data_IF_328064475248
#
_entry.id   IF_328064475248
#
_cell.length_a   1.000
_cell.length_b   1.000
_cell.length_c   1.000
_cell.angle_alpha   90.00
_cell.angle_beta   90.00
_cell.angle_gamma   90.00
#
_symmetry.space_group_name_H-M   'P 1'
#
loop_
_entity.id
_entity.type
_entity.pdbx_description
1 polymer ?
#
# COMPACT_ATOMS: atom_id res chain seq x y z
N UNK A 1 12.23 0.85 -33.63
CA UNK A 1 11.17 0.98 -33.61
C UNK A 1 9.75 2.07 -34.04
N UNK A 2 10.23 3.25 -34.19
CA UNK A 2 9.38 3.93 -34.98
C UNK A 2 8.62 3.30 -36.33
N UNK A 3 9.20 2.50 -36.90
CA UNK A 3 9.30 2.14 -38.48
C UNK A 3 8.25 0.95 -38.21
N UNK A 4 8.20 -0.22 -36.91
CA UNK A 4 7.20 -1.04 -36.57
C UNK A 4 6.33 -0.76 -36.35
N UNK A 5 5.95 0.85 -35.74
CA UNK A 5 4.66 1.75 -34.99
C UNK A 5 4.01 1.99 -36.50
N UNK A 6 4.81 2.23 -37.40
CA UNK A 6 3.96 3.13 -38.37
C UNK A 6 3.77 1.94 -39.46
N UNK A 7 4.39 0.96 -39.34
CA UNK A 7 3.86 -1.24 -40.23
C UNK A 7 2.93 -1.36 -39.61
N UNK A 8 3.06 -1.74 -38.26
CA UNK A 8 1.87 -1.70 -37.52
C UNK A 8 0.08 -1.03 -37.94
N UNK A 9 0.45 0.53 -37.90
CA UNK A 9 -1.00 1.24 -38.32
C UNK A 9 -1.28 0.74 -39.66
N UNK A 10 -0.66 0.45 -41.03
CA UNK A 10 -0.51 0.01 -41.83
C UNK A 10 -1.52 -1.40 -41.74
N UNK A 11 -1.02 -1.83 -40.89
CA UNK A 11 -1.64 -3.51 -41.14
C UNK A 11 -1.47 -3.71 -39.91
N UNK A 12 -3.04 -2.83 -39.61
CA UNK A 12 -3.73 -3.14 -38.00
C UNK A 12 -4.18 -4.61 -37.80
N UNK A 13 -4.81 -4.88 -39.05
CA UNK A 13 -5.67 -6.16 -38.59
C UNK A 13 -4.63 -7.99 -39.40
N UNK A 14 -3.44 -7.59 -39.39
CA UNK A 14 -2.03 -8.88 -39.08
C UNK A 14 -1.72 -8.91 -37.88
N UNK A 15 -2.06 -10.12 -37.46
CA UNK A 15 -1.74 -10.31 -35.94
C UNK A 15 -0.53 -10.87 -36.07
N UNK A 16 0.35 -10.95 -36.89
CA UNK A 16 2.08 -11.51 -36.35
C UNK A 16 2.48 -10.29 -36.82
N UNK A 17 1.78 -9.18 -37.89
CA UNK A 17 2.30 -7.63 -37.62
C UNK A 17 2.22 -7.10 -35.70
N UNK A 18 1.41 -7.21 -35.64
CA UNK A 18 0.60 -6.70 -34.28
C UNK A 18 1.65 -7.40 -33.21
N UNK A 19 1.71 -8.71 -33.32
CA UNK A 19 2.54 -9.77 -32.16
C UNK A 19 4.13 -9.25 -31.99
N UNK A 20 5.08 -8.58 -33.24
CA UNK A 20 5.75 -8.45 -33.53
C UNK A 20 6.19 -7.01 -32.89
N UNK A 21 5.23 -6.18 -32.98
CA UNK A 21 5.16 -4.57 -32.22
C UNK A 21 4.99 -4.96 -30.48
N UNK A 22 4.00 -5.88 -30.36
CA UNK A 22 4.03 -6.18 -28.67
C UNK A 22 5.55 -6.72 -28.43
N UNK A 23 6.32 -7.50 -29.11
CA UNK A 23 7.39 -8.30 -28.64
C UNK A 23 8.45 -7.15 -28.45
N UNK A 24 8.55 -6.52 -29.49
CA UNK A 24 9.33 -5.32 -29.43
C UNK A 24 9.61 -4.34 -28.41
N UNK A 25 7.60 -3.66 -27.95
CA UNK A 25 7.48 -2.53 -27.23
C UNK A 25 7.88 -3.40 -25.83
N UNK A 26 7.61 -4.75 -25.62
CA UNK A 26 7.80 -5.52 -24.17
C UNK A 26 9.90 -4.97 -24.16
N UNK A 27 10.36 -5.39 -25.32
CA UNK A 27 11.74 -5.29 -24.97
C UNK A 27 11.92 -3.87 -24.64
N UNK A 28 11.64 -2.54 -24.91
CA UNK A 28 11.76 -1.28 -25.19
C UNK A 28 11.06 -1.00 -23.73
N UNK A 29 10.12 -1.45 -22.93
CA UNK A 29 9.61 -0.80 -21.46
C UNK A 29 8.24 -0.11 -22.41
N UNK A 30 7.51 0.35 -23.18
CA UNK A 30 6.95 0.88 -24.26
C UNK A 30 5.51 -0.12 -23.60
N UNK A 31 5.13 -0.31 -22.17
CA UNK A 31 3.78 -1.09 -21.73
C UNK A 31 2.54 -0.41 -22.39
N UNK A 32 2.35 0.46 -22.96
CA UNK A 32 1.53 1.42 -23.45
C UNK A 32 0.99 0.87 -25.30
N UNK A 33 2.49 0.67 -25.63
CA UNK A 33 2.16 0.04 -27.21
C UNK A 33 1.58 -1.07 -27.06
N UNK A 34 2.17 -1.69 -26.12
CA UNK A 34 2.20 -3.71 -25.93
C UNK A 34 0.97 -3.70 -25.64
N UNK A 35 -0.09 -3.05 -24.90
CA UNK A 35 -1.50 -2.77 -24.39
C UNK A 35 -2.19 -3.20 -25.27
N UNK A 36 -1.75 -2.02 -26.66
CA UNK A 36 -2.62 -1.53 -28.12
C UNK A 36 -2.67 -2.58 -28.78
N UNK A 37 -1.15 -3.34 -28.82
CA UNK A 37 -0.68 -4.16 -30.33
C UNK A 37 -1.54 -5.25 -29.28
N UNK A 38 -1.72 -5.78 -28.26
CA UNK A 38 -2.57 -7.24 -27.78
C UNK A 38 -4.38 -6.83 -27.66
N UNK A 39 -4.65 -5.83 -27.21
CA UNK A 39 -5.67 -5.28 -27.81
C UNK A 39 -6.12 -5.78 -29.69
N UNK A 40 -5.38 -5.04 -30.58
CA UNK A 40 -5.88 -4.99 -31.54
C UNK A 40 -5.57 -6.90 -31.70
N UNK A 41 -5.03 -7.40 -31.63
CA UNK A 41 -5.05 -8.66 -31.63
C UNK A 41 -6.02 -9.76 -31.36
N UNK A 42 -6.96 -8.95 -29.98
CA UNK A 42 -8.00 -9.69 -29.40
C UNK A 42 -8.89 -9.21 -30.23
N UNK A 43 -9.37 -8.36 -30.99
CA UNK A 43 -9.94 -8.26 -32.11
C UNK A 43 -10.19 -8.42 -32.85
N UNK A 44 -9.15 -9.59 -33.24
CA UNK A 44 -8.83 -10.42 -34.69
C UNK A 44 -9.29 -11.53 -33.58
N UNK A 45 -8.63 -12.34 -32.68
CA UNK A 45 -9.08 -13.52 -32.08
C UNK A 45 -9.49 -13.00 -30.72
N UNK A 46 -10.56 -12.79 -30.67
CA UNK A 46 -11.24 -12.64 -29.34
C UNK A 46 -10.94 -13.85 -28.02
N UNK A 47 -10.68 -14.96 -28.79
CA UNK A 47 -10.98 -15.92 -27.35
C UNK A 47 -9.67 -16.76 -27.38
N UNK A 48 -8.40 -16.16 -28.04
CA UNK A 48 -7.08 -16.46 -27.56
C UNK A 48 -6.54 -16.45 -25.89
N UNK A 49 -6.61 -17.26 -25.17
CA UNK A 49 -6.30 -17.23 -23.84
C UNK A 49 -4.63 -16.75 -23.47
N UNK A 50 -4.39 -16.92 -24.61
CA UNK A 50 -2.76 -17.01 -24.31
C UNK A 50 -2.43 -14.94 -24.39
N UNK A 51 -3.10 -14.62 -25.71
CA UNK A 51 -3.09 -13.14 -25.53
C UNK A 51 -4.08 -12.24 -24.41
N UNK A 52 -5.13 -12.70 -24.13
CA UNK A 52 -6.12 -12.52 -22.85
C UNK A 52 -5.04 -12.21 -21.94
N UNK A 53 -4.54 -13.34 -21.20
CA UNK A 53 -3.36 -13.52 -20.11
C UNK A 53 -2.13 -12.70 -19.98
N UNK A 54 -1.58 -12.19 -21.33
CA UNK A 54 -0.63 -11.51 -21.11
C UNK A 54 -1.21 -10.04 -21.49
N UNK A 55 -2.43 -9.80 -21.59
CA UNK A 55 -2.81 -8.13 -21.64
C UNK A 55 -3.40 -8.34 -20.30
N UNK A 56 -4.01 -9.28 -19.32
CA UNK A 56 -4.60 -8.77 -18.43
C UNK A 56 -3.34 -8.48 -17.40
N UNK A 57 -2.12 -9.31 -17.43
CA UNK A 57 -1.10 -8.96 -16.63
C UNK A 57 0.16 -7.55 -16.58
N UNK A 58 -0.81 -7.10 -17.78
CA UNK A 58 -0.15 -5.87 -17.97
C UNK A 58 -0.77 -4.51 -17.78
N UNK A 59 -2.37 -5.22 -17.62
CA UNK A 59 -3.26 -4.22 -17.15
C UNK A 59 -3.20 -4.13 -16.00
N UNK A 60 -2.84 -5.27 -15.14
CA UNK A 60 -2.59 -5.55 -13.64
C UNK A 60 -1.69 -4.48 -12.80
N UNK A 61 -0.32 -4.92 -13.67
CA UNK A 61 1.05 -3.89 -13.82
C UNK A 61 0.75 -2.78 -13.47
N UNK A 62 -0.61 -2.12 -14.32
CA UNK A 62 -0.77 -0.42 -14.34
C UNK A 62 -1.79 -0.34 -13.70
N UNK A 63 -2.08 -0.98 -12.30
CA UNK A 63 -3.43 -0.63 -11.85
C UNK A 63 -4.73 -0.94 -12.43
N UNK A 64 -4.92 -1.14 -13.33
CA UNK A 64 -6.21 -0.90 -14.41
C UNK A 64 -6.76 -2.05 -14.12
N UNK A 65 -7.20 -2.00 -12.64
CA UNK A 65 -8.04 -3.41 -12.41
C UNK A 65 -9.58 -4.09 -13.07
N UNK A 66 -10.09 -3.10 -13.50
CA UNK A 66 -11.86 -3.47 -13.84
C UNK A 66 -11.27 -3.99 -15.42
N UNK A 67 -10.22 -3.45 -16.34
CA UNK A 67 -9.54 -3.84 -17.31
C UNK A 67 -9.33 -5.38 -17.14
N UNK A 68 -8.27 -5.77 -16.51
CA UNK A 68 -7.58 -7.02 -16.10
C UNK A 68 -8.82 -7.99 -15.61
N UNK A 69 -9.69 -7.55 -14.73
CA UNK A 69 -10.88 -8.20 -14.42
C UNK A 69 -11.11 -8.82 -15.38
N UNK A 70 -11.93 -7.97 -16.49
CA UNK A 70 -12.65 -8.56 -17.94
C UNK A 70 -12.26 -9.41 -18.34
N UNK A 71 -11.09 -9.18 -18.87
CA UNK A 71 -10.22 -10.54 -19.57
C UNK A 71 -9.89 -11.54 -18.90
N UNK A 72 -9.76 -11.05 -17.52
CA UNK A 72 -9.55 -12.65 -16.62
C UNK A 72 -10.57 -13.67 -16.88
N UNK A 73 -12.09 -12.67 -16.53
CA UNK A 73 -13.42 -12.92 -16.94
C UNK A 73 -13.70 -13.87 -18.14
N UNK A 74 -13.50 -13.24 -19.09
CA UNK A 74 -13.26 -13.97 -20.70
C UNK A 74 -12.59 -15.44 -20.99
N UNK A 75 -11.17 -15.54 -19.91
CA UNK A 75 -10.42 -16.91 -19.90
C UNK A 75 -11.37 -17.58 -18.63
N UNK A 76 -11.94 -17.35 -18.17
CA UNK A 76 -12.97 -18.18 -17.22
C UNK A 76 -13.86 -18.07 -17.64
N UNK A 77 -14.63 -17.73 -18.84
CA UNK A 77 -15.64 -18.14 -19.69
C UNK A 77 -15.44 -19.54 -20.83
N UNK A 78 -14.23 -19.54 -21.47
CA UNK A 78 -13.32 -20.32 -22.08
C UNK A 78 -12.87 -21.58 -21.28
N UNK A 79 -11.96 -21.80 -20.08
CA UNK A 79 -11.78 -22.76 -19.45
C UNK A 79 -12.21 -21.96 -17.58
N UNK A 80 -13.50 -22.83 -16.82
CA UNK A 80 -13.97 -21.64 -15.73
C UNK A 80 -12.95 -22.25 -14.63
N UNK A 81 -12.26 -23.01 -14.78
CA UNK A 81 -11.46 -23.94 -13.66
C UNK A 81 -9.52 -23.74 -13.76
N UNK A 82 -9.48 -22.46 -15.15
CA UNK A 82 -8.31 -21.80 -15.08
C UNK A 82 -7.72 -21.53 -14.19
N UNK A 83 -6.45 -22.05 -13.20
CA UNK A 83 -6.03 -22.17 -11.71
C UNK A 83 -5.35 -20.68 -12.40
N UNK A 84 -4.66 -19.89 -12.71
CA UNK A 84 -3.84 -18.72 -13.20
C UNK A 84 -4.71 -17.45 -12.83
N UNK A 85 -6.13 -17.17 -13.92
CA UNK A 85 -7.30 -17.15 -13.90
C UNK A 85 -7.84 -16.45 -12.58
N UNK A 86 -8.02 -17.53 -11.87
CA UNK A 86 -8.93 -18.19 -10.77
C UNK A 86 -7.76 -17.01 -9.23
N UNK A 87 -6.18 -17.97 -9.20
CA UNK A 87 -5.81 -16.90 -8.74
C UNK A 87 -5.91 -15.34 -8.75
N UNK A 88 -4.94 -14.94 -9.46
CA UNK A 88 -5.10 -13.56 -10.11
C UNK A 88 -6.52 -12.76 -9.92
N UNK A 89 -7.49 -13.66 -10.32
CA UNK A 89 -9.00 -13.22 -9.98
C UNK A 89 -9.17 -12.46 -8.16
N UNK A 90 -8.70 -13.82 -7.40
CA UNK A 90 -8.77 -13.42 -5.97
C UNK A 90 -7.66 -11.92 -6.21
N UNK A 91 -6.78 -12.14 -6.25
CA UNK A 91 -5.44 -10.92 -6.23
C UNK A 91 -6.40 -9.53 -6.47
N UNK A 92 -6.96 -9.43 -7.78
CA UNK A 92 -7.38 -8.48 -7.94
C UNK A 92 -8.44 -8.00 -6.72
N UNK A 93 -9.69 -9.12 -6.60
CA UNK A 93 -9.99 -8.51 -5.60
C UNK A 93 -9.66 -8.12 -4.09
N UNK A 94 -8.40 -9.09 -3.93
CA UNK A 94 -7.50 -8.25 -2.75
C UNK A 94 -7.32 -7.00 -2.87
N UNK A 95 -6.86 -6.35 -4.04
CA UNK A 95 -6.42 -4.78 -4.34
C UNK A 95 -7.46 -4.35 -4.58
N UNK A 96 -8.81 -4.23 -4.99
CA UNK A 96 -9.83 -3.20 -4.48
C UNK A 96 -10.12 -3.56 -3.24
N UNK A 97 -9.76 -4.33 -2.90
CA UNK A 97 -10.27 -4.34 -1.00
C UNK A 97 -11.80 -4.53 -0.78
N UNK A 98 -12.27 -5.60 -1.71
CA UNK A 98 -13.13 -6.97 -1.65
C UNK A 98 -12.40 -8.25 -0.90
N UNK A 99 -12.15 -8.26 -0.02
CA UNK A 99 -11.26 -9.31 0.95
C UNK A 99 -12.28 -10.62 0.67
N UNK A 100 -13.62 -10.69 0.50
CA UNK A 100 -15.11 -11.69 0.76
C UNK A 100 -14.72 -12.51 -0.43
N UNK A 101 -15.23 -11.59 -1.78
CA UNK A 101 -14.68 -12.11 -3.00
C UNK A 101 -13.24 -12.63 -3.16
N UNK A 102 -12.47 -11.86 -2.71
CA UNK A 102 -10.75 -12.55 -3.35
C UNK A 102 -11.10 -13.77 -2.37
N UNK A 103 -11.33 -13.70 -0.85
CA UNK A 103 -11.18 -15.26 0.29
C UNK A 103 -12.11 -16.50 -0.65
N UNK A 104 -13.57 -16.16 -1.08
CA UNK A 104 -14.17 -17.14 -1.93
C UNK A 104 -13.69 -17.92 -3.02
N UNK A 105 -12.94 -16.61 -4.35
CA UNK A 105 -12.11 -17.19 -5.14
C UNK A 105 -10.58 -17.88 -5.07
N UNK A 106 -10.13 -17.50 -3.75
CA UNK A 106 -8.93 -18.38 -3.80
C UNK A 106 -9.05 -19.20 -3.15
N UNK A 107 -10.11 -19.59 -1.99
CA UNK A 107 -10.83 -20.94 -1.34
C UNK A 107 -11.39 -21.84 -2.96
N UNK A 108 -11.96 -21.33 -3.53
CA UNK A 108 -12.46 -22.17 -4.73
C UNK A 108 -11.02 -23.00 -5.64
N UNK A 109 -9.92 -22.39 -5.40
CA UNK A 109 -8.90 -23.11 -5.77
C UNK A 109 -8.51 -24.05 -4.89
N UNK A 110 -9.63 -25.66 -5.56
CA UNK A 110 -8.99 -26.61 -4.22
C UNK A 110 -8.32 -27.20 -3.45
N UNK A 111 -7.17 -27.03 -4.64
CA UNK A 111 -5.82 -27.19 -3.96
C UNK A 111 -4.79 -25.68 -4.59
N UNK A 112 -3.87 -25.63 -4.31
CA UNK A 112 -3.07 -24.10 -4.55
C UNK A 112 -2.00 -25.58 -5.37
N UNK A 113 -1.21 -24.98 -6.13
CA UNK A 113 0.17 -25.86 -6.72
C UNK A 113 0.93 -25.98 -5.86
N UNK A 114 1.64 -27.09 -5.40
CA UNK A 114 2.77 -26.96 -4.37
C UNK A 114 4.19 -26.08 -4.81
N UNK A 115 4.11 -25.67 -5.30
CA UNK A 115 4.79 -24.73 -6.66
C UNK A 115 4.96 -23.27 -6.98
N UNK A 116 3.32 -22.83 -6.08
CA UNK A 116 2.91 -21.55 -6.43
C UNK A 116 2.77 -20.95 -5.11
N UNK A 117 4.48 -20.68 -4.81
CA UNK A 117 4.72 -19.41 -3.73
C UNK A 117 4.16 -18.07 -3.92
N UNK A 118 3.80 -17.67 -5.14
CA UNK A 118 2.50 -16.44 -5.28
C UNK A 118 1.18 -16.75 -5.15
N UNK A 119 0.73 -17.77 -5.29
CA UNK A 119 -0.72 -17.99 -4.81
C UNK A 119 -0.51 -18.09 -3.42
N UNK A 120 0.33 -18.81 -2.68
CA UNK A 120 0.23 -19.09 -1.24
C UNK A 120 0.82 -17.85 -0.48
N UNK A 121 1.38 -16.95 -1.21
CA UNK A 121 1.28 -15.51 -0.15
C UNK A 121 -0.24 -14.90 -0.47
N UNK A 122 -0.22 -14.77 -1.78
CA UNK A 122 -1.62 -13.98 -1.91
C UNK A 122 -2.86 -14.25 -0.89
N UNK A 123 -3.18 -16.11 -0.71
CA UNK A 123 -3.47 -16.64 0.26
C UNK A 123 -3.26 -15.89 1.60
N UNK A 124 -2.25 -16.19 1.81
CA UNK A 124 -1.37 -15.34 2.95
C UNK A 124 -2.36 -13.92 3.50
N UNK A 125 -2.11 -13.13 2.11
CA UNK A 125 -2.26 -11.82 2.29
C UNK A 125 -3.89 -11.77 2.84
N UNK A 126 -4.93 -12.62 1.84
CA UNK A 126 -6.28 -12.62 2.40
C UNK A 126 -6.82 -12.57 3.56
N UNK A 127 -6.40 -13.77 4.19
CA UNK A 127 -6.22 -14.60 5.33
C UNK A 127 -5.87 -13.29 6.70
N UNK A 128 -4.61 -12.63 6.19
CA UNK A 128 -4.32 -11.26 7.39
C UNK A 128 -5.28 -10.29 7.70
N UNK A 129 -5.90 -9.79 6.09
CA UNK A 129 -6.90 -8.87 6.00
C UNK A 129 -8.31 -9.37 6.92
N UNK A 130 -8.44 -10.23 6.87
CA UNK A 130 -9.56 -10.85 7.03
C UNK A 130 -9.57 -11.48 9.22
N UNK A 131 -8.50 -11.21 9.75
CA UNK A 131 -7.92 -11.27 10.95
C UNK A 131 -7.43 -13.02 11.33
N UNK A 132 -7.07 -13.81 9.90
CA UNK A 132 -7.02 -14.79 10.66
C UNK A 132 -5.19 -15.10 10.64
N UNK A 133 -4.57 -14.53 11.74
CA UNK A 133 -3.22 -14.52 11.71
C UNK A 133 -2.17 -15.59 11.83
N UNK A 134 -2.92 -16.65 12.54
CA UNK A 134 -2.37 -17.94 12.09
C UNK A 134 -2.25 -18.51 11.28
N UNK A 135 -3.18 -18.74 10.83
CA UNK A 135 -3.22 -19.36 9.23
C UNK A 135 -2.68 -18.55 7.96
N UNK A 136 -2.35 -17.28 8.45
CA UNK A 136 -1.99 -16.32 7.43
C UNK A 136 -0.54 -16.38 7.83
N UNK A 137 -0.06 -16.87 8.70
CA UNK A 137 1.20 -17.18 9.33
C UNK A 137 1.91 -18.29 8.50
N UNK A 138 1.20 -19.77 8.59
CA UNK A 138 1.33 -20.37 7.63
C UNK A 138 1.19 -20.69 6.18
N UNK A 139 1.15 -19.66 5.38
CA UNK A 139 0.73 -19.46 4.42
C UNK A 139 2.00 -18.93 3.91
N UNK A 140 2.32 -17.66 4.76
CA UNK A 140 3.47 -17.18 4.38
C UNK A 140 4.75 -17.78 4.27
N UNK A 141 4.98 -18.54 5.24
CA UNK A 141 5.98 -20.25 5.34
C UNK A 141 5.79 -21.10 4.39
N UNK A 142 4.78 -21.30 4.27
CA UNK A 142 4.26 -22.19 3.27
C UNK A 142 5.03 -21.76 1.40
N UNK A 143 4.60 -20.19 0.96
CA UNK A 143 5.72 -19.25 0.37
C UNK A 143 6.93 -19.37 0.48
N UNK A 144 7.42 -19.27 1.36
CA UNK A 144 8.88 -18.96 1.63
C UNK A 144 9.86 -20.54 1.56
N UNK A 145 9.26 -22.00 1.99
CA UNK A 145 9.53 -23.13 1.89
C UNK A 145 9.87 -23.20 0.23
N UNK A 146 8.82 -22.66 -0.30
CA UNK A 146 9.10 -22.86 -1.66
C UNK A 146 10.09 -21.90 -2.47
N UNK A 147 9.76 -20.03 -2.40
CA UNK A 147 10.81 -19.38 -3.01
C UNK A 147 11.28 -18.64 -1.27
N UNK A 148 12.44 -19.12 -1.00
CA UNK A 148 12.85 -18.42 0.20
C UNK A 148 13.69 -16.99 -0.23
N UNK A 149 13.85 -16.70 -1.27
CA UNK A 149 14.12 -15.19 -1.86
C UNK A 149 13.37 -14.52 -2.17
N UNK A 150 12.33 -14.76 -1.59
CA UNK A 150 10.43 -14.16 -1.82
C UNK A 150 10.28 -13.30 -1.21
N UNK A 151 11.08 -11.80 -0.86
CA UNK A 151 11.16 -10.79 -0.11
C UNK A 151 9.63 -10.58 0.28
N UNK A 152 8.49 -10.12 -0.73
CA UNK A 152 6.95 -9.83 -0.40
C UNK A 152 6.61 -10.88 0.81
N UNK A 153 6.82 -12.17 0.26
CA UNK A 153 6.53 -12.99 1.79
C UNK A 153 6.90 -12.70 2.97
N UNK A 154 8.42 -12.03 3.17
CA UNK A 154 9.16 -12.03 4.63
C UNK A 154 8.63 -11.18 4.67
N UNK A 155 8.24 -9.97 4.15
CA UNK A 155 7.69 -8.36 4.36
C UNK A 155 6.02 -8.79 5.11
N UNK A 156 5.43 -9.34 4.73
CA UNK A 156 3.64 -9.73 4.88
C UNK A 156 3.93 -11.04 5.87
N UNK A 157 5.05 -11.39 6.15
CA UNK A 157 5.06 -12.61 7.64
C UNK A 157 5.67 -11.81 8.99
N UNK A 158 6.50 -10.71 8.52
CA UNK A 158 7.13 -9.95 9.50
C UNK A 158 5.78 -8.99 9.53
N UNK A 159 4.93 -8.38 9.15
CA UNK A 159 4.24 -7.46 9.27
C UNK A 159 2.50 -8.75 10.21
N UNK A 160 2.46 -9.86 10.07
CA UNK A 160 1.74 -10.81 10.52
C UNK A 160 1.82 -11.12 12.04
N UNK A 161 3.04 -11.22 11.82
CA UNK A 161 4.35 -11.01 12.99
C UNK A 161 3.72 -9.68 14.16
N UNK A 162 3.56 -9.06 13.80
CA UNK A 162 3.32 -7.59 14.49
C UNK A 162 1.78 -7.46 14.81
N UNK A 163 1.13 -7.83 14.09
CA UNK A 163 -0.58 -8.24 14.97
C UNK A 163 -0.52 -9.31 15.91
N UNK A 164 0.37 -10.37 15.31
CA UNK A 164 0.37 -11.32 16.68
C UNK A 164 0.84 -10.78 18.23
N UNK A 165 1.84 -9.71 18.30
CA UNK A 165 2.34 -8.80 18.84
C UNK A 165 4.11 -9.63 19.04
N UNK A 166 4.43 -9.95 18.38
CA UNK A 166 5.36 -10.80 18.10
C UNK A 166 6.69 -10.14 17.47
N UNK A 167 7.17 -8.98 18.42
CA UNK A 167 7.89 -8.22 17.95
C UNK A 167 9.20 -8.64 17.48
N UNK A 168 10.00 -9.45 18.51
CA UNK A 168 11.36 -9.70 17.97
C UNK A 168 11.43 -11.32 16.88
N UNK A 169 10.21 -12.04 16.23
CA UNK A 169 10.40 -12.56 15.59
C UNK A 169 9.66 -11.77 14.24
N UNK A 170 9.26 -10.73 14.22
CA UNK A 170 9.30 -9.79 13.82
C UNK A 170 10.07 -9.04 12.44
N UNK A 171 11.07 -9.17 13.45
CA UNK A 171 12.43 -8.26 13.84
C UNK A 171 13.69 -8.98 12.69
N UNK A 172 13.15 -10.23 13.14
CA UNK A 172 14.22 -11.35 12.55
C UNK A 172 14.34 -11.48 11.25
N UNK A 173 12.40 -11.67 10.83
CA UNK A 173 12.04 -11.89 9.15
C UNK A 173 12.30 -10.75 8.45
N UNK A 174 12.24 -9.27 8.93
CA UNK A 174 12.53 -8.38 8.50
C UNK A 174 14.22 -8.14 8.03
N UNK A 175 14.71 -9.00 8.96
CA UNK A 175 16.47 -8.88 8.56
C UNK A 175 16.52 -10.35 7.76
N UNK A 176 15.47 -10.33 7.62
CA UNK A 176 16.38 -11.74 6.79
C UNK A 176 15.52 -10.86 5.08
N UNK A 177 15.09 -10.52 4.84
CA UNK A 177 14.10 -9.72 4.05
C UNK A 177 15.17 -8.69 3.49
N UNK A 178 15.89 -7.54 4.62
CA UNK A 178 17.02 -7.05 4.34
C UNK A 178 18.68 -7.59 3.70
N UNK A 179 18.53 -8.37 4.26
CA UNK A 179 19.92 -9.37 3.98
C UNK A 179 19.58 -9.60 2.26
N UNK A 180 18.52 -10.04 1.85
CA UNK A 180 18.42 -10.61 0.61
C UNK A 180 18.07 -8.69 -0.54
N UNK A 181 17.59 -8.06 0.06
CA UNK A 181 17.58 -6.88 -0.94
C UNK A 181 18.06 -6.11 0.34
N UNK A 182 18.60 -5.13 0.16
CA UNK A 182 19.20 -3.87 1.22
C UNK A 182 18.22 -2.50 0.88
N UNK A 183 18.08 -2.58 -0.63
CA UNK A 183 17.55 -1.76 -0.75
C UNK A 183 15.88 -1.43 -0.88
N UNK A 184 15.64 -2.51 -1.04
CA UNK A 184 13.62 -2.66 -1.11
C UNK A 184 13.33 -1.58 0.46
N UNK A 185 12.66 -0.85 -0.42
CA UNK A 185 12.25 0.19 0.54
C UNK A 185 10.94 -0.10 1.92
N UNK A 186 10.04 -1.21 1.10
CA UNK A 186 9.29 -1.76 1.93
C UNK A 186 9.68 -2.39 3.01
N UNK A 187 10.96 -2.96 2.99
CA UNK A 187 11.81 -3.80 3.72
C UNK A 187 12.08 -2.60 5.10
N UNK A 188 13.05 -1.89 4.33
CA UNK A 188 13.38 -0.75 4.97
C UNK A 188 12.22 -0.35 6.17
N UNK A 189 10.89 0.12 5.79
CA UNK A 189 10.22 0.70 6.48
C UNK A 189 9.78 -0.43 7.23
N UNK A 190 9.35 -1.17 7.22
CA UNK A 190 8.99 -2.49 8.24
C UNK A 190 9.90 -2.86 9.26
N UNK A 191 11.49 -2.55 8.76
CA UNK A 191 12.48 -2.92 10.15
C UNK A 191 12.87 -1.75 11.05
N UNK A 192 12.40 -0.63 9.96
CA UNK A 192 12.24 1.21 11.03
C UNK A 192 10.76 1.34 12.13
N UNK A 193 9.95 0.42 11.12
CA UNK A 193 8.75 0.54 12.35
C UNK A 193 8.59 -0.62 13.13
N UNK A 194 9.30 -1.66 13.11
CA UNK A 194 9.73 -2.95 14.11
C UNK A 194 10.40 -2.23 15.34
N UNK A 195 11.87 -1.77 15.08
CA UNK A 195 12.70 -1.10 15.63
C UNK A 195 12.21 0.14 16.68
N UNK A 196 11.37 1.01 15.94
CA UNK A 196 11.04 2.17 16.79
C UNK A 196 9.74 1.63 17.72
N UNK A 197 8.81 0.37 17.27
CA UNK A 197 8.09 -0.08 18.72
C UNK A 197 9.03 -0.96 19.49
N UNK A 198 10.29 -1.13 19.30
CA UNK A 198 11.22 -1.84 20.63
C UNK A 198 11.91 -0.46 21.43
N UNK A 199 11.61 0.61 21.03
CA UNK A 199 12.20 2.40 21.38
C UNK A 199 13.81 2.00 20.71
N UNK A 200 13.75 1.56 19.32
CA UNK A 200 15.25 1.63 19.13
C UNK A 200 15.30 2.54 18.27
N UNK A 201 14.80 4.20 18.38
CA UNK A 201 15.00 4.97 17.70
C UNK A 201 15.84 5.40 16.39
N UNK A 202 17.13 5.47 17.49
CA UNK A 202 18.19 6.16 16.32
C UNK A 202 18.57 4.56 15.78
N UNK A 203 18.38 3.79 15.48
CA UNK A 203 18.31 2.66 14.46
C UNK A 203 17.02 2.75 13.23
N UNK A 204 15.74 3.18 13.80
CA UNK A 204 14.84 3.04 13.36
C UNK A 204 15.07 3.99 12.12
N UNK A 205 15.32 5.69 12.62
CA UNK A 205 15.49 6.74 11.90
C UNK A 205 16.96 6.46 10.38
N UNK A 206 18.06 5.67 10.86
CA UNK A 206 18.98 5.39 10.10
C UNK A 206 18.13 4.77 9.15
N UNK A 207 17.11 3.37 9.18
CA UNK A 207 16.36 2.93 8.11
C UNK A 207 15.86 3.79 7.37
N UNK A 208 14.56 4.31 7.97
CA UNK A 208 13.93 5.63 7.31
C UNK A 208 14.54 6.68 6.50
N UNK A 209 15.74 7.12 6.97
CA UNK A 209 16.44 7.70 6.17
C UNK A 209 17.37 6.94 4.87
N UNK A 210 17.38 6.05 4.87
CA UNK A 210 17.61 5.05 4.24
C UNK A 210 16.90 4.77 3.17
N UNK A 211 15.64 4.31 3.45
CA UNK A 211 14.28 4.50 2.72
C UNK A 211 13.86 5.62 2.08
N UNK A 212 14.18 7.36 2.50
CA UNK A 212 13.90 8.35 1.99
C UNK A 212 15.01 8.84 0.81
N UNK A 213 16.03 8.47 1.16
CA UNK A 213 17.45 8.27 -0.02
C UNK A 213 16.63 8.01 -1.35
N UNK A 214 16.35 6.69 -1.30
CA UNK A 214 15.31 6.13 -2.21
C UNK A 214 14.19 6.39 -3.20
N UNK A 215 13.26 7.07 -2.01
CA UNK A 215 12.00 7.11 -2.76
C UNK A 215 11.46 9.20 -1.76
N UNK A 216 11.88 9.63 -2.16
CA UNK A 216 12.68 11.11 -1.39
C UNK A 216 11.05 11.71 -0.59
N UNK A 217 9.73 11.58 -1.75
CA UNK A 217 8.78 11.67 -1.50
C UNK A 217 7.41 11.13 -1.00
N UNK A 218 7.95 9.74 0.00
CA UNK A 218 7.17 9.01 0.00
C UNK A 218 6.82 9.56 1.83
N UNK A 219 5.30 9.84 1.95
CA UNK A 219 4.43 10.65 2.56
C UNK A 219 4.61 9.41 4.10
N UNK A 220 4.67 7.85 3.78
CA UNK A 220 4.65 7.36 4.91
C UNK A 220 6.18 7.65 5.41
N UNK A 221 7.10 7.63 4.86
CA UNK A 221 8.78 7.58 5.48
C UNK A 221 8.79 8.84 6.11
N UNK A 222 8.40 10.30 5.91
CA UNK A 222 8.14 11.27 6.21
C UNK A 222 7.69 11.25 7.46
N UNK A 223 6.42 11.02 7.18
CA UNK A 223 5.51 11.19 8.34
C UNK A 223 6.18 9.96 10.17
N UNK A 224 6.76 9.08 9.60
CA UNK A 224 7.57 7.87 10.24
C UNK A 224 8.54 9.00 11.10
N UNK A 225 9.42 9.88 10.20
CA UNK A 225 10.71 9.80 10.74
C UNK A 225 10.23 11.55 11.93
N UNK A 226 8.83 11.80 11.34
CA UNK A 226 8.80 13.13 12.03
C UNK A 226 8.09 12.14 13.79
N UNK A 227 7.63 11.46 13.88
CA UNK A 227 7.36 10.45 15.02
C UNK A 227 8.76 10.55 15.62
N UNK A 228 9.60 9.59 15.03
CA UNK A 228 10.53 9.11 15.63
C UNK A 228 11.49 10.27 16.15
N UNK A 229 11.79 11.11 15.69
CA UNK A 229 12.11 12.55 16.28
C UNK A 229 11.59 13.24 17.12
N UNK A 230 9.89 13.21 17.10
CA UNK A 230 9.21 13.37 18.50
C UNK A 230 9.96 12.64 19.89
N UNK A 231 9.56 11.29 19.16
CA UNK A 231 10.23 10.28 20.37
C UNK A 231 11.15 10.56 21.07
N UNK A 232 12.35 10.95 20.09
CA UNK A 232 13.74 11.40 20.57
C UNK A 232 13.90 12.84 20.95
N UNK A 233 12.66 13.33 21.25
CA UNK A 233 12.96 14.68 21.93
C UNK A 233 13.44 15.50 21.07
N UNK A 234 13.33 15.19 19.59
CA UNK A 234 14.06 16.40 18.33
C UNK A 234 13.31 17.07 18.21
N UNK A 235 12.59 18.38 18.36
CA UNK A 235 11.34 18.19 18.19
C UNK A 235 11.75 19.46 17.02
N UNK A 236 12.82 20.37 16.43
CA UNK A 236 12.97 21.26 15.63
C UNK A 236 12.89 19.99 14.41
N UNK A 237 14.09 19.31 14.38
CA UNK A 237 13.60 18.25 13.15
C UNK A 237 12.06 17.33 13.01
N UNK A 238 11.17 17.30 13.85
CA UNK A 238 10.22 17.04 14.19
C UNK A 238 9.25 17.73 13.00
N UNK A 239 9.65 18.83 13.33
CA UNK A 239 8.56 19.94 12.69
C UNK A 239 9.09 20.02 11.27
N UNK A 240 10.06 19.91 11.11
CA UNK A 240 10.76 20.22 9.56
C UNK A 240 9.85 18.84 8.60
N UNK A 241 10.13 17.62 9.21
CA UNK A 241 9.61 16.31 8.52
C UNK A 241 8.17 16.27 8.47
N UNK A 242 7.39 17.39 9.86
CA UNK A 242 5.79 17.13 9.63
C UNK A 242 5.38 17.80 8.58
N UNK A 243 6.09 19.88 8.57
CA UNK A 243 5.60 20.53 7.53
C UNK A 243 5.84 19.78 6.00
N UNK A 244 7.14 19.13 5.76
CA UNK A 244 6.73 18.38 4.27
C UNK A 244 6.10 17.51 4.23
N UNK A 245 5.69 16.22 5.29
CA UNK A 245 4.57 15.61 5.34
C UNK A 245 3.19 16.16 4.98
N UNK A 246 3.08 17.58 5.54
CA UNK A 246 1.41 18.21 5.58
C UNK A 246 1.41 18.61 4.22
N UNK A 247 2.83 19.35 3.60
CA UNK A 247 2.72 19.99 2.03
C UNK A 247 2.31 18.55 1.10
N UNK A 248 2.80 17.52 1.41
CA UNK A 248 2.63 16.42 0.34
C UNK A 248 0.50 15.75 0.50
N UNK A 249 0.66 15.61 2.03
CA UNK A 249 -1.24 15.40 1.69
C UNK A 249 -1.82 16.47 3.00
N UNK A 250 -2.48 17.29 2.54
CA UNK A 250 -2.66 18.40 3.66
C UNK A 250 -4.16 17.94 4.35
N UNK A 251 -4.48 16.70 3.56
CA UNK A 251 -5.99 16.19 4.28
C UNK A 251 -5.66 15.09 4.77
N UNK A 252 -3.99 14.62 5.12
CA UNK A 252 -4.06 13.46 6.07
C UNK A 252 -4.01 14.34 7.48
N UNK A 253 -5.73 13.64 8.51
CA UNK A 253 -6.23 14.59 9.69
C UNK A 253 -5.24 13.47 10.48
N UNK A 254 -4.96 12.48 10.62
CA UNK A 254 -3.82 11.52 11.53
C UNK A 254 -2.81 12.96 12.01
N UNK A 255 -1.67 12.89 10.57
CA UNK A 255 -0.62 13.19 11.27
C UNK A 255 -0.99 14.84 11.37
N UNK A 256 -1.83 15.84 10.35
CA UNK A 256 -2.41 17.17 11.51
C UNK A 256 -2.42 16.98 12.83
N UNK A 257 -2.98 15.72 13.78
CA UNK A 257 -3.10 15.74 14.64
C UNK A 257 -1.89 15.16 15.75
N UNK A 258 -1.36 14.67 14.96
CA UNK A 258 0.16 13.99 15.51
C UNK A 258 1.08 15.67 15.79
N UNK A 259 0.62 16.20 14.72
CA UNK A 259 1.47 17.63 14.83
C UNK A 259 0.85 18.66 15.70
N UNK A 260 -0.37 18.60 15.56
CA UNK A 260 -0.70 19.70 16.87
C UNK A 260 0.09 19.23 18.06
N UNK A 261 -0.05 18.29 18.31
CA UNK A 261 0.72 17.76 19.84
C UNK A 261 2.23 17.99 20.15
N UNK A 262 2.43 17.91 18.91
CA UNK A 262 3.82 18.39 19.00
C UNK A 262 4.10 20.06 18.85
N UNK A 263 2.86 20.84 18.32
CA UNK A 263 2.96 22.16 18.49
C UNK A 263 2.99 22.56 19.64
N UNK A 264 1.79 21.99 20.82
CA UNK A 264 0.94 22.31 21.72
C UNK A 264 2.54 21.55 22.78
N UNK A 265 3.21 20.91 22.65
CA UNK A 265 4.37 20.67 23.03
C UNK A 265 5.14 21.41 23.55
N UNK A 266 5.66 22.17 22.23
CA UNK A 266 6.52 23.46 22.30
C UNK A 266 6.11 24.37 22.58
N UNK A 267 4.60 24.57 23.28
CA UNK A 267 4.00 25.90 23.39
C UNK A 267 3.70 26.73 22.60
N UNK A 268 3.42 26.00 20.90
CA UNK A 268 2.62 27.11 19.82
C UNK A 268 1.33 26.64 20.17
N UNK A 269 0.93 27.51 20.76
CA UNK A 269 -0.65 27.87 21.00
C UNK A 269 -1.05 28.13 19.84
N UNK A 270 -0.63 28.74 19.10
CA UNK A 270 -1.27 29.78 18.17
C UNK A 270 -1.65 28.52 16.68
N UNK A 271 -0.84 28.55 16.80
CA UNK A 271 -0.89 27.58 15.33
C UNK A 271 -1.16 26.06 15.76
N UNK A 272 -1.26 25.76 16.94
CA UNK A 272 -1.97 24.39 17.33
C UNK A 272 -3.69 24.40 17.36
N UNK A 273 -4.38 25.15 17.31
CA UNK A 273 -5.46 25.29 17.63
C UNK A 273 -6.16 25.21 16.04
N UNK A 274 -5.68 25.89 14.74
CA UNK A 274 -6.39 25.73 13.93
C UNK A 274 -6.39 24.38 13.33
N UNK A 275 -4.92 23.29 13.47
CA UNK A 275 -5.00 21.74 13.82
C UNK A 275 -5.76 20.98 14.33
N UNK A 276 -5.77 21.57 15.83
CA UNK A 276 -6.27 20.70 16.65
C UNK A 276 -7.88 20.05 16.43
N UNK A 277 -8.68 21.01 15.59
CA UNK A 277 -10.04 20.03 15.47
C UNK A 277 -9.68 18.60 13.73
N UNK A 278 -8.92 18.65 13.69
CA UNK A 278 -8.66 17.87 12.65
C UNK A 278 -8.58 16.44 13.41
N UNK A 279 -8.73 15.82 14.53
CA UNK A 279 -9.14 15.14 15.80
C UNK A 279 -10.16 14.62 15.23
N UNK A 280 -10.98 15.19 15.08
CA UNK A 280 -12.75 14.64 15.29
C UNK A 280 -12.68 14.36 13.30
N UNK A 281 -12.05 14.64 12.59
CA UNK A 281 -12.46 14.07 11.10
C UNK A 281 -11.35 12.92 11.27
N UNK A 282 -11.19 12.09 12.32
CA UNK A 282 -10.23 11.10 12.17
C UNK A 282 -11.47 10.25 12.36
N UNK A 283 -11.65 8.78 11.53
CA UNK A 283 -12.61 7.80 11.08
C UNK A 283 -12.99 7.25 12.30
N UNK A 284 -11.79 7.00 13.42
CA UNK A 284 -12.54 6.46 14.83
C UNK A 284 -13.68 7.43 15.38
N UNK A 285 -13.94 8.73 15.26
CA UNK A 285 -14.37 9.90 15.93
C UNK A 285 -15.43 10.31 15.22
N UNK A 286 -15.86 10.03 14.06
CA UNK A 286 -17.02 10.52 12.79
C UNK A 286 -18.35 10.51 13.46
N UNK A 287 -18.76 9.27 14.08
CA UNK A 287 -19.65 9.25 15.22
C UNK A 287 -20.01 10.47 16.09
N UNK A 288 -18.89 11.19 16.32
CA UNK A 288 -19.08 12.40 17.39
C UNK A 288 -19.22 13.42 16.22
N UNK A 289 -19.65 13.48 14.86
CA UNK A 289 -19.49 14.69 14.07
C UNK A 289 -20.66 15.29 13.85
N UNK A 290 -21.57 14.02 14.05
CA UNK A 290 -23.00 14.60 13.32
C UNK A 290 -23.67 16.20 14.42
N UNK A 291 -23.06 16.28 15.51
CA UNK A 291 -23.23 17.90 15.95
C UNK A 291 -22.05 18.96 15.71
N UNK A 292 -21.07 18.58 15.09
CA UNK A 292 -19.80 19.46 14.82
C UNK A 292 -19.81 20.83 14.69
N UNK A 293 -20.68 20.77 13.31
CA UNK A 293 -20.87 21.75 12.83
C UNK A 293 -22.06 23.05 13.70
N UNK A 294 -22.79 22.63 14.43
CA UNK A 294 -23.81 23.14 15.73
C UNK A 294 -22.52 23.66 16.31
N UNK A 295 -21.38 22.82 16.84
CA UNK A 295 -20.58 23.17 17.93
C UNK A 295 -19.43 24.10 17.47
N UNK A 296 -18.74 23.58 16.40
CA UNK A 296 -17.92 24.61 16.18
C UNK A 296 -18.82 26.34 15.94
N UNK A 297 -19.99 26.22 14.88
CA UNK A 297 -20.57 27.47 14.97
C UNK A 297 -21.19 27.98 16.40
N UNK A 298 -21.02 27.92 17.58
CA UNK A 298 -21.55 27.83 18.70
C UNK A 298 -20.16 28.19 19.57
N UNK A 299 -19.22 27.53 19.76
CA UNK A 299 -18.25 27.46 20.35
C UNK A 299 -17.68 29.24 19.84
N UNK A 300 -17.10 28.44 18.67
CA UNK A 300 -15.75 30.19 18.39
C UNK A 300 -16.20 30.84 17.38
N UNK A 301 -17.17 31.25 17.42
CA UNK A 301 -18.12 32.54 16.84
C UNK A 301 -18.01 34.00 17.83
N UNK A 302 -17.95 33.56 19.33
CA UNK A 302 -18.14 34.44 20.15
C UNK A 302 -16.80 34.80 21.10
N UNK A 303 -15.79 34.11 20.88
CA UNK A 303 -14.81 33.86 22.52
C UNK A 303 -13.30 34.04 21.84
N UNK A 304 -13.36 35.44 22.27
CA UNK A 304 -11.51 35.94 22.14
C UNK A 304 -11.38 35.42 23.86
N UNK A 305 -11.09 33.82 23.07
CA UNK A 305 -10.46 33.48 24.74
C UNK A 305 -8.61 33.81 25.02
N UNK A 306 -8.58 33.90 26.31
CA UNK A 306 -7.08 34.23 26.67
C UNK A 306 -6.71 32.84 26.63
N UNK A 307 -5.07 32.97 26.49
CA UNK A 307 -4.80 31.69 26.73
C UNK A 307 -4.61 31.08 27.61
N UNK A 308 -5.24 31.15 29.29
CA UNK A 308 -5.14 30.26 30.06
C UNK A 308 -6.82 29.68 29.77
N UNK A 309 -7.74 30.37 29.46
CA UNK A 309 -9.11 29.63 29.22
C UNK A 309 -8.71 28.56 27.98
N UNK A 310 -8.10 28.56 26.76
CA UNK A 310 -7.54 27.94 26.05
C UNK A 310 -7.08 25.90 26.85
N UNK A 311 -6.34 26.64 28.12
CA UNK A 311 -5.75 25.43 28.53
C UNK A 311 -6.72 24.81 29.16
N UNK A 312 -8.21 25.85 29.79
CA UNK A 312 -9.11 25.09 30.85
C UNK A 312 -9.65 24.26 29.64
N UNK A 313 -10.16 24.68 28.25
CA UNK A 313 -10.32 23.29 27.25
C UNK A 313 -10.19 21.95 27.25
N UNK A 314 -8.81 22.35 27.36
CA UNK A 314 -7.65 21.33 27.61
C UNK A 314 -7.98 20.08 28.41
N UNK A 315 -8.03 20.77 29.34
CA UNK A 315 -8.02 20.03 30.69
C UNK A 315 -9.58 19.03 31.19
N UNK A 316 -10.70 19.97 30.53
CA UNK A 316 -11.79 19.40 30.21
C UNK A 316 -12.04 18.48 29.44
N UNK A 317 -11.30 18.60 28.59
CA UNK A 317 -11.28 16.71 27.09
C UNK A 317 -10.79 16.21 27.41
N UNK A 318 -9.60 16.08 28.74
CA UNK A 318 -8.61 14.66 29.48
C UNK A 318 -7.37 14.73 28.38
N UNK A 319 -6.99 16.20 27.97
CA UNK A 319 -5.50 16.04 27.46
C UNK A 319 -4.39 16.51 28.84
#
# INVERSE_FOLDING_TARGET
FKDIKKLSEKHNKNISVQNILYQISMKVGDIDTSINALKKILFIDKNNTSYLSQLYKLLLGKGMLDEALEKINSILEIDNKNYDALRDKSYIYFLKKDYIEAKKYIENISNLRNDDYFGYNIKGLIYLKNNFFEEAKNFFNTALKINDRYIDSYNNLGACLLELEKLDEAKKIFDSAYHLDKKNVSTLINLANVLSLQDNIVEAVNHYNEALSLEPNNQEIISNLAICYCRDSKEKEAKIFYDRAIKINPYDYKLMYAYCTLQLKINNFDDSWEIFDSRLLIEKNKHKLSNFDLIKNNLFKNLTINQDEKLLVLREQGI
#
